data_IF_543572444266
#
_entry.id   IF_543572444266
#
_cell.length_a   1.000
_cell.length_b   1.000
_cell.length_c   1.000
_cell.angle_alpha   90.00
_cell.angle_beta   90.00
_cell.angle_gamma   90.00
#
_symmetry.space_group_name_H-M   'P 1'
#
loop_
_entity.id
_entity.type
_entity.pdbx_description
1 polymer ?
#
# COMPACT_ATOMS: atom_id res chain seq x y z
N UNK A 1 28.05 7.62 -0.79
CA UNK A 1 27.17 6.69 0.36
C UNK A 1 26.05 6.09 -0.66
N UNK A 2 26.00 4.83 0.11
CA UNK A 2 24.38 4.03 -0.79
C UNK A 2 23.64 4.64 -0.32
N UNK A 3 23.05 5.46 -1.26
CA UNK A 3 21.57 5.71 -0.89
C UNK A 3 20.43 5.05 -0.76
N UNK A 4 20.76 3.81 0.42
CA UNK A 4 19.72 3.26 0.68
C UNK A 4 18.23 4.06 0.96
N UNK A 5 17.64 4.18 0.23
CA UNK A 5 16.23 4.22 0.00
C UNK A 5 15.44 2.92 0.94
N UNK A 6 15.55 3.07 2.29
CA UNK A 6 15.08 1.37 2.81
C UNK A 6 13.69 1.26 2.27
N UNK A 7 13.71 0.14 1.83
CA UNK A 7 12.48 -0.24 1.02
C UNK A 7 11.12 -0.33 1.88
N UNK A 8 9.90 0.21 1.73
CA UNK A 8 8.85 -0.22 2.46
C UNK A 8 8.38 -1.03 3.35
N UNK A 9 9.39 -0.69 5.11
CA UNK A 9 9.03 -2.04 5.63
C UNK A 9 7.94 -1.60 6.79
N UNK A 10 6.95 -1.41 6.74
CA UNK A 10 5.71 -0.75 7.15
C UNK A 10 4.40 -1.73 6.56
N UNK A 11 3.88 -3.07 6.49
CA UNK A 11 3.14 -3.80 5.77
C UNK A 11 2.57 -3.06 6.79
N UNK A 12 0.72 -2.24 6.41
CA UNK A 12 -0.38 -2.61 7.08
C UNK A 12 -1.36 -3.50 6.50
N UNK A 13 -1.93 -4.36 6.68
CA UNK A 13 -3.30 -5.15 6.41
C UNK A 13 -4.36 -4.90 6.57
N UNK A 14 -4.91 -4.56 5.83
CA UNK A 14 -6.63 -4.21 5.12
C UNK A 14 -7.19 -5.29 5.26
N UNK A 15 -7.89 -6.02 6.08
CA UNK A 15 -8.95 -6.76 5.47
C UNK A 15 -10.40 -5.98 5.02
N UNK A 16 -10.69 -7.08 3.94
CA UNK A 16 -12.10 -5.88 3.28
C UNK A 16 -12.90 -7.42 3.12
N UNK A 17 -14.14 -7.79 3.94
CA UNK A 17 -14.55 -9.03 3.65
C UNK A 17 -13.59 -10.10 4.10
N UNK A 18 -13.64 -10.55 3.43
CA UNK A 18 -12.73 -12.19 3.14
C UNK A 18 -11.59 -11.92 2.06
N UNK A 19 -10.77 -10.49 1.89
CA UNK A 19 -9.77 -10.22 1.45
C UNK A 19 -8.91 -9.64 2.11
N UNK A 20 -7.97 -10.21 2.00
CA UNK A 20 -6.67 -9.19 3.00
C UNK A 20 -5.57 -8.60 1.89
N UNK A 21 -5.77 -7.47 2.36
CA UNK A 21 -4.90 -6.61 1.14
C UNK A 21 -3.53 -6.24 2.29
N UNK A 22 -2.20 -6.65 1.71
CA UNK A 22 -1.23 -6.05 2.22
C UNK A 22 -0.48 -5.21 1.67
N UNK A 23 -0.74 -3.77 2.49
CA UNK A 23 0.20 -2.15 2.34
C UNK A 23 0.89 -2.49 2.67
N UNK A 24 2.24 -2.15 1.67
CA UNK A 24 3.51 -1.79 2.02
C UNK A 24 3.78 -0.71 1.76
N UNK A 25 4.37 0.45 3.22
CA UNK A 25 4.58 1.66 3.05
C UNK A 25 5.65 1.99 3.76
N UNK A 26 6.07 3.09 4.03
CA UNK A 26 7.54 3.63 4.49
C UNK A 26 6.72 3.94 6.66
N UNK A 27 5.30 4.32 6.27
CA UNK A 27 5.18 4.77 7.70
C UNK A 27 3.71 4.04 7.77
N UNK A 28 3.19 4.41 8.94
CA UNK A 28 1.63 3.78 9.60
C UNK A 28 0.83 4.39 8.45
N UNK A 29 0.03 3.51 7.62
CA UNK A 29 -1.07 3.46 7.20
C UNK A 29 -2.33 4.40 7.84
N UNK A 30 -3.01 5.70 7.46
CA UNK A 30 -3.79 5.82 8.40
C UNK A 30 -5.45 5.34 7.65
N UNK A 31 -6.44 4.96 8.09
CA UNK A 31 -8.15 4.62 7.22
C UNK A 31 -8.01 5.52 5.82
N UNK A 32 -7.92 6.38 5.76
CA UNK A 32 -7.90 6.98 4.52
C UNK A 32 -7.22 6.40 3.09
N UNK A 33 -5.71 6.54 4.00
CA UNK A 33 -4.73 5.82 2.94
C UNK A 33 -5.00 4.33 2.74
N UNK A 34 -5.16 3.78 3.73
CA UNK A 34 -5.71 2.41 3.57
C UNK A 34 -6.65 2.64 2.29
N UNK A 35 -7.97 3.42 2.48
CA UNK A 35 -9.15 3.30 0.86
C UNK A 35 -8.19 3.64 0.00
N UNK A 36 -7.56 4.17 0.08
CA UNK A 36 -6.99 4.81 -1.39
C UNK A 36 -6.03 3.43 -1.64
N UNK A 37 -5.47 3.47 -0.87
CA UNK A 37 -4.06 2.27 -1.19
C UNK A 37 -4.77 1.10 -2.11
N UNK A 38 -6.34 0.23 -1.20
CA UNK A 38 -7.34 -0.50 -2.03
C UNK A 38 -7.73 -0.23 -2.98
N UNK A 39 -8.28 1.37 -3.39
CA UNK A 39 -8.70 1.54 -4.52
C UNK A 39 -7.30 1.80 -5.64
N UNK A 40 -6.10 1.73 -5.43
CA UNK A 40 -4.99 1.78 -6.12
C UNK A 40 -4.93 0.50 -6.58
N UNK A 41 -4.61 -0.66 -5.76
CA UNK A 41 -4.41 -2.22 -5.90
C UNK A 41 -5.65 -2.39 -7.27
N UNK A 42 -6.65 -2.08 -6.99
CA UNK A 42 -7.97 -2.20 -7.55
C UNK A 42 -7.65 -1.56 -9.06
N UNK A 43 -7.29 -0.58 -9.28
CA UNK A 43 -7.18 -0.15 -10.44
C UNK A 43 -5.77 -0.73 -11.15
N UNK A 44 -4.32 -1.20 -10.61
CA UNK A 44 -3.84 -1.99 -10.97
C UNK A 44 -4.37 -2.73 -11.62
N UNK A 45 -4.88 -4.01 -11.20
CA UNK A 45 -4.92 -4.98 -11.43
C UNK A 45 -6.63 -4.82 -12.10
N UNK A 46 -7.33 -3.72 -12.45
CA UNK A 46 -7.91 -3.41 -13.06
C UNK A 46 -9.25 -3.95 -12.93
N UNK A 47 -9.30 -4.22 -11.67
CA UNK A 47 -11.14 -4.85 -10.68
C UNK A 47 -11.48 -3.60 -10.76
N UNK A 48 -12.99 -4.45 -10.88
CA UNK A 48 -14.11 -3.41 -10.71
C UNK A 48 -14.63 -3.84 -9.10
N UNK A 49 -14.33 -4.42 -9.10
CA UNK A 49 -14.29 -4.79 -6.99
C UNK A 49 -13.47 -5.75 -6.58
N UNK A 50 -12.97 -5.77 -5.29
CA UNK A 50 -12.51 -6.82 -4.55
C UNK A 50 -13.04 -8.15 -5.16
N UNK A 51 -11.63 -9.21 -4.87
CA UNK A 51 -12.28 -10.60 -4.70
C UNK A 51 -13.06 -11.04 -3.06
N UNK A 52 -13.83 -11.61 -3.62
CA UNK A 52 -14.48 -12.27 -2.21
C UNK A 52 -13.55 -13.18 -1.16
N UNK A 53 -12.71 -13.29 -1.52
CA UNK A 53 -11.78 -14.24 -0.88
C UNK A 53 -10.62 -14.08 -1.27
N UNK A 54 -8.99 -14.10 -1.16
CA UNK A 54 -7.93 -14.13 -1.30
C UNK A 54 -7.23 -13.14 -0.18
N UNK A 55 -5.95 -12.63 -0.73
CA UNK A 55 -4.86 -12.04 -0.58
C UNK A 55 -4.25 -11.33 -1.49
N UNK A 56 -3.61 -9.89 -1.75
CA UNK A 56 -3.16 -9.46 -3.23
C UNK A 56 -2.18 -8.25 -1.58
N UNK A 57 -0.94 -7.58 -2.40
CA UNK A 57 -0.50 -7.33 -2.29
C UNK A 57 -0.32 -5.56 -3.05
N UNK A 58 -0.07 -4.52 -2.01
CA UNK A 58 0.50 -3.52 -3.29
C UNK A 58 1.58 -2.56 -2.57
N UNK A 59 2.60 -1.79 -3.40
CA UNK A 59 3.34 -1.24 -2.52
C UNK A 59 3.33 0.03 -2.77
N UNK A 60 3.32 1.10 -1.80
CA UNK A 60 2.95 2.38 -1.62
C UNK A 60 4.16 3.41 -1.46
N UNK A 61 4.05 4.47 -2.19
CA UNK A 61 5.31 5.46 -1.71
C UNK A 61 5.04 6.16 -0.53
N UNK A 62 3.97 6.20 0.07
CA UNK A 62 3.12 6.70 1.23
C UNK A 62 4.24 6.68 2.29
N UNK A 63 4.78 7.75 3.01
CA UNK A 63 5.57 8.38 3.62
C UNK A 63 6.49 8.40 2.88
N UNK A 64 7.10 8.11 1.74
CA UNK A 64 8.10 8.66 1.10
C UNK A 64 8.02 10.04 1.19
N UNK A 65 8.91 10.84 1.72
CA UNK A 65 8.75 11.80 1.94
C UNK A 65 10.14 12.76 0.99
N UNK A 66 9.31 12.95 -0.46
CA UNK A 66 10.79 13.42 -1.44
C UNK A 66 11.02 15.06 -0.88
N UNK A 67 10.82 15.40 0.59
CA UNK A 67 11.95 16.23 0.28
C UNK A 67 13.44 16.42 0.52
N UNK A 68 13.95 15.63 0.37
CA UNK A 68 15.35 15.05 0.09
C UNK A 68 15.85 15.29 -1.42
N UNK A 69 15.31 15.30 -2.03
CA UNK A 69 15.81 15.61 -3.74
C UNK A 69 15.85 17.11 -4.21
N UNK A 70 16.88 18.52 -3.95
CA UNK A 70 17.03 18.96 -4.39
C UNK A 70 15.96 20.87 -4.20
#
# INVERSE_FOLDING_TARGET
MSDFIPGPDVVTTVRVGGFTLYVYAYRRLTQVECKQAVSMYMRQNRLKRLPAQGSGKVYTIIGNNPADDL
#
